data_IF_000733837278
#
_entry.id   IF_000733837278
#
_cell.length_a   1.000
_cell.length_b   1.000
_cell.length_c   1.000
_cell.angle_alpha   90.00
_cell.angle_beta   90.00
_cell.angle_gamma   90.00
#
_symmetry.space_group_name_H-M   'P 1'
#
loop_
_entity.id
_entity.type
_entity.pdbx_description
1 polymer ?
#
# COMPACT_ATOMS: atom_id res chain seq x y z
N UNK A 1 -40.66 -47.39 16.10
CA UNK A 1 -39.63 -46.64 16.54
C UNK A 1 -38.76 -45.93 15.55
N UNK A 2 -38.93 -44.52 15.69
CA UNK A 2 -38.78 -43.52 14.63
C UNK A 2 -37.64 -42.70 16.14
N UNK A 3 -36.45 -42.90 15.60
CA UNK A 3 -35.68 -42.16 16.55
C UNK A 3 -35.38 -40.42 16.20
N UNK A 4 -35.82 -39.63 17.20
CA UNK A 4 -35.60 -38.30 17.20
C UNK A 4 -34.43 -38.08 16.67
N UNK A 5 -33.74 -37.54 15.98
CA UNK A 5 -32.24 -36.37 15.66
C UNK A 5 -32.59 -35.09 16.53
N UNK A 6 -31.76 -35.04 17.09
CA UNK A 6 -32.12 -34.00 18.57
C UNK A 6 -31.17 -33.22 17.49
N UNK A 7 -31.36 -31.73 17.01
CA UNK A 7 -31.78 -30.54 16.56
C UNK A 7 -30.41 -29.69 16.74
N UNK A 8 -29.67 -30.29 17.86
CA UNK A 8 -28.59 -29.50 18.55
C UNK A 8 -27.18 -29.70 18.23
N UNK A 9 -26.60 -30.47 17.46
CA UNK A 9 -25.22 -31.36 16.61
C UNK A 9 -25.09 -30.53 14.89
N UNK A 10 -25.75 -29.28 14.29
CA UNK A 10 -25.96 -28.94 13.15
C UNK A 10 -24.46 -28.01 13.18
N UNK A 11 -23.65 -28.18 12.36
CA UNK A 11 -22.55 -26.82 12.74
C UNK A 11 -22.90 -25.68 11.83
N UNK A 12 -22.67 -24.33 12.37
CA UNK A 12 -22.68 -23.23 12.12
C UNK A 12 -22.82 -22.94 10.50
N UNK A 13 -24.00 -23.13 10.35
CA UNK A 13 -24.01 -22.83 8.85
C UNK A 13 -23.02 -21.31 7.69
N UNK A 14 -21.51 -22.22 7.22
CA UNK A 14 -21.15 -21.13 6.51
C UNK A 14 -21.85 -20.99 5.48
N UNK A 15 -22.65 -20.17 5.36
CA UNK A 15 -23.91 -19.61 4.35
C UNK A 15 -22.62 -18.28 3.71
N UNK A 16 -21.25 -18.70 3.43
CA UNK A 16 -20.32 -17.57 2.75
C UNK A 16 -21.05 -16.67 1.88
N UNK A 17 -21.78 -16.14 2.04
CA UNK A 17 -22.00 -14.63 1.52
C UNK A 17 -21.41 -13.92 2.29
N UNK A 18 -19.57 -13.66 1.75
CA UNK A 18 -19.58 -12.49 2.26
C UNK A 18 -20.46 -11.48 2.08
N UNK A 19 -21.13 -10.70 2.59
CA UNK A 19 -22.06 -9.48 2.94
C UNK A 19 -21.03 -8.83 1.61
N UNK A 20 -20.96 -8.46 0.95
CA UNK A 20 -20.87 -7.11 0.15
C UNK A 20 -21.57 -6.14 0.96
N UNK A 21 -21.53 -5.77 2.19
CA UNK A 21 -21.82 -4.80 2.99
C UNK A 21 -20.64 -4.12 3.37
N UNK A 22 -20.94 -3.02 1.93
CA UNK A 22 -20.34 -1.99 1.47
C UNK A 22 -19.93 -0.88 2.82
N UNK A 23 -21.00 -0.84 3.91
CA UNK A 23 -20.43 -0.29 5.16
C UNK A 23 -19.55 -1.40 5.98
N UNK A 24 -19.37 -2.64 5.64
CA UNK A 24 -18.73 -3.38 6.92
C UNK A 24 -16.99 -2.60 7.60
N UNK A 25 -17.81 -1.95 8.66
CA UNK A 25 -16.66 -1.02 9.49
C UNK A 25 -15.11 -1.47 9.53
N UNK A 26 -14.35 -1.55 8.73
CA UNK A 26 -12.56 -1.51 8.61
C UNK A 26 -12.14 -1.16 10.13
N UNK A 27 -12.38 -1.61 10.90
CA UNK A 27 -11.41 -1.44 12.44
C UNK A 27 -10.18 -0.60 11.94
N UNK A 28 -9.91 0.34 12.63
CA UNK A 28 -9.08 1.65 12.22
C UNK A 28 -7.65 0.50 12.30
N UNK A 29 -6.97 0.12 11.32
CA UNK A 29 -5.84 -0.83 11.76
C UNK A 29 -4.25 0.42 11.67
N UNK A 30 -3.44 -0.19 12.78
CA UNK A 30 -2.17 0.35 12.51
C UNK A 30 -1.18 -0.78 11.74
N UNK A 31 -0.30 0.33 10.93
CA UNK A 31 0.87 -0.40 10.35
C UNK A 31 1.80 0.14 10.91
N UNK A 32 2.85 -0.75 10.81
CA UNK A 32 4.12 -0.51 11.82
C UNK A 32 5.40 -1.10 10.75
N UNK A 33 5.86 -0.13 10.15
CA UNK A 33 7.46 -0.26 9.75
C UNK A 33 8.48 -0.74 10.06
N UNK A 34 8.75 -1.84 10.48
CA UNK A 34 10.06 -2.51 11.28
C UNK A 34 10.74 -3.21 10.01
N UNK A 35 11.86 -2.20 10.00
CA UNK A 35 13.21 -2.35 8.83
C UNK A 35 12.98 -2.71 7.57
N UNK A 36 12.83 -4.16 7.00
CA UNK A 36 11.88 -4.23 5.61
C UNK A 36 10.50 -5.04 5.83
N UNK A 37 10.06 -4.84 7.12
CA UNK A 37 8.58 -5.59 6.83
C UNK A 37 7.64 -4.50 7.97
N UNK A 38 6.47 -4.80 7.33
CA UNK A 38 5.29 -3.78 7.52
C UNK A 38 4.64 -4.53 8.35
N UNK A 39 4.03 -4.76 8.96
CA UNK A 39 3.13 -5.50 10.15
C UNK A 39 2.10 -4.57 11.32
N UNK A 40 0.84 -5.28 11.57
CA UNK A 40 -0.51 -4.89 11.95
C UNK A 40 -0.04 -4.81 13.51
N UNK A 41 -0.11 -3.63 13.80
CA UNK A 41 0.07 -3.24 15.36
C UNK A 41 1.41 -2.82 16.22
N UNK A 42 2.17 -4.13 15.70
CA UNK A 42 3.04 -4.67 17.02
C UNK A 42 4.55 -5.10 15.70
N UNK A 43 5.29 -4.37 15.60
CA UNK A 43 6.37 -5.61 14.76
C UNK A 43 6.74 -6.80 15.32
N UNK A 44 6.23 -6.90 16.24
CA UNK A 44 6.15 -8.83 16.71
C UNK A 44 5.39 -9.76 15.71
N UNK A 45 4.59 -9.28 15.22
CA UNK A 45 3.71 -10.10 14.72
C UNK A 45 3.92 -10.66 13.38
N UNK A 46 3.06 -11.29 12.48
CA UNK A 46 3.62 -11.68 11.38
C UNK A 46 3.46 -10.55 10.73
N UNK A 47 4.69 -10.64 9.32
CA UNK A 47 4.56 -9.30 8.32
C UNK A 47 3.53 -9.71 7.63
N UNK A 48 2.69 -8.60 7.35
CA UNK A 48 1.13 -8.20 6.14
C UNK A 48 2.30 -8.01 4.62
N UNK A 49 3.21 -7.00 4.80
CA UNK A 49 4.28 -6.73 3.76
C UNK A 49 5.58 -6.87 4.11
N UNK A 50 6.65 -7.23 2.95
CA UNK A 50 7.80 -7.23 2.81
C UNK A 50 8.66 -6.48 1.48
N UNK A 51 9.50 -6.25 2.03
CA UNK A 51 10.53 -5.38 0.58
C UNK A 51 11.76 -6.31 0.92
N UNK A 52 12.50 -6.20 -0.56
CA UNK A 52 13.56 -6.98 -0.95
C UNK A 52 14.57 -6.48 -0.53
N UNK A 53 14.63 -5.08 -0.21
CA UNK A 53 15.72 -4.08 0.71
C UNK A 53 15.48 -3.01 1.18
N UNK A 54 15.94 -2.11 2.07
CA UNK A 54 15.94 -1.03 3.06
C UNK A 54 15.23 0.40 2.15
N UNK A 55 14.29 0.83 2.20
CA UNK A 55 13.77 2.48 1.54
C UNK A 55 15.12 3.10 1.46
N UNK A 56 15.37 3.36 2.86
CA UNK A 56 16.57 4.43 3.59
C UNK A 56 17.29 4.40 2.67
N UNK A 57 18.15 2.82 2.15
CA UNK A 57 19.36 2.89 1.27
C UNK A 57 19.34 2.65 0.08
N UNK A 58 17.67 3.72 -0.82
CA UNK A 58 18.39 3.76 -2.04
C UNK A 58 18.98 5.09 -2.34
N UNK A 59 20.14 4.73 -3.10
CA UNK A 59 20.94 5.30 -3.88
C UNK A 59 21.74 5.28 -4.97
N UNK A 60 22.70 5.92 -5.34
CA UNK A 60 23.22 5.75 -6.93
C UNK A 60 23.67 4.13 -6.73
N UNK A 61 23.56 3.67 -5.83
CA UNK A 61 23.77 1.78 -6.59
C UNK A 61 22.66 0.62 -6.10
N UNK A 62 21.32 1.40 -5.68
CA UNK A 62 19.89 0.54 -5.38
C UNK A 62 19.17 1.75 -5.59
N UNK A 63 18.55 1.61 -7.24
CA UNK A 63 17.16 2.81 -7.27
C UNK A 63 16.14 1.36 -7.74
N UNK A 64 15.73 0.47 -7.18
CA UNK A 64 14.84 -0.53 -7.33
C UNK A 64 14.55 -1.07 -6.12
N UNK A 65 13.51 -1.17 -4.96
CA UNK A 65 12.93 -1.89 -4.26
C UNK A 65 11.78 -2.87 -4.66
N UNK A 66 11.84 -4.29 -4.46
CA UNK A 66 10.50 -4.73 -4.46
C UNK A 66 9.71 -4.65 -3.49
N UNK A 67 8.51 -4.41 -3.87
CA UNK A 67 7.59 -4.54 -2.50
C UNK A 67 6.03 -5.41 -2.61
N UNK A 68 6.13 -6.44 -1.65
CA UNK A 68 5.46 -7.64 -1.79
C UNK A 68 4.31 -7.70 -0.48
N UNK A 69 3.68 -8.38 -1.16
CA UNK A 69 2.28 -8.77 0.10
C UNK A 69 2.61 -10.10 0.76
N UNK A 70 2.73 -10.75 1.72
CA UNK A 70 2.47 -11.95 2.24
C UNK A 70 0.66 -12.77 2.40
N UNK A 71 0.56 -13.13 1.26
CA UNK A 71 -0.90 -13.81 1.74
C UNK A 71 -0.70 -15.20 2.21
N UNK A 72 -1.54 -15.56 3.27
CA UNK A 72 -2.12 -16.89 4.00
C UNK A 72 -2.76 -17.92 2.79
N UNK A 73 -2.12 -18.81 2.32
CA UNK A 73 -2.76 -19.75 2.00
C UNK A 73 -3.77 -21.06 2.68
N UNK A 74 -4.79 -20.76 2.96
CA UNK A 74 -5.55 -22.58 3.65
C UNK A 74 -5.41 -23.26 2.40
N UNK A 75 -4.93 -24.49 3.19
CA UNK A 75 -4.48 -25.59 2.19
C UNK A 75 -5.17 -26.90 3.26
N UNK A 76 -6.15 -27.94 2.32
CA UNK A 76 -6.40 -28.99 3.21
C UNK A 76 -5.31 -30.20 2.49
N UNK A 77 -4.41 -30.97 3.80
CA UNK A 77 -4.14 -31.77 3.88
C UNK A 77 -4.38 -33.16 3.27
N UNK A 78 -3.60 -34.18 3.81
CA UNK A 78 -4.13 -35.76 3.34
C UNK A 78 -4.98 -35.93 4.21
N UNK A 79 -4.58 -35.59 5.73
CA UNK A 79 -5.68 -35.69 6.73
C UNK A 79 -6.80 -34.54 6.95
N UNK A 80 -6.88 -34.10 6.05
CA UNK A 80 -8.42 -32.84 5.78
C UNK A 80 -8.65 -31.96 6.87
N UNK A 81 -6.73 -31.48 7.57
CA UNK A 81 -6.34 -30.66 8.73
C UNK A 81 -6.11 -29.55 7.96
N UNK A 82 -6.58 -28.14 8.17
CA UNK A 82 -6.38 -26.81 7.55
C UNK A 82 -4.99 -26.61 7.66
N UNK A 83 -3.74 -26.61 6.79
CA UNK A 83 -2.57 -26.30 7.09
C UNK A 83 -2.23 -24.55 6.33
N UNK A 84 -1.83 -23.85 7.19
CA UNK A 84 -1.94 -22.39 6.58
C UNK A 84 -0.54 -22.38 6.39
N UNK A 85 -0.16 -22.07 4.95
CA UNK A 85 0.78 -21.70 4.14
C UNK A 85 1.08 -20.74 3.73
N UNK A 86 2.79 -19.28 4.47
CA UNK A 86 2.63 -18.08 3.72
C UNK A 86 3.44 -17.75 2.12
N UNK A 87 2.22 -17.33 1.55
CA UNK A 87 2.84 -17.36 -0.16
C UNK A 87 3.13 -15.50 -0.31
N UNK A 88 4.42 -15.18 -0.86
CA UNK A 88 5.23 -14.08 -0.83
C UNK A 88 4.42 -13.51 -2.64
N UNK A 89 3.79 -12.57 -2.99
CA UNK A 89 3.13 -12.18 -4.13
C UNK A 89 3.95 -10.53 -4.27
N UNK A 90 4.60 -10.24 -5.11
CA UNK A 90 5.38 -8.88 -5.65
C UNK A 90 4.30 -7.89 -6.52
N UNK A 91 3.96 -6.82 -5.70
CA UNK A 91 2.72 -5.70 -6.08
C UNK A 91 3.37 -4.54 -6.98
N UNK A 92 4.11 -4.56 -6.21
CA UNK A 92 4.88 -3.13 -6.55
C UNK A 92 6.51 -2.76 -6.67
N UNK A 93 6.95 -2.40 -7.71
CA UNK A 93 8.36 -2.28 -7.49
C UNK A 93 8.41 -0.77 -6.93
N UNK A 94 9.45 0.02 -5.61
CA UNK A 94 9.57 1.19 -5.24
C UNK A 94 11.21 1.65 -6.40
N UNK A 95 10.83 2.90 -7.12
CA UNK A 95 11.98 3.14 -8.19
C UNK A 95 12.08 4.16 -7.93
N UNK A 96 13.44 4.89 -7.92
CA UNK A 96 14.25 6.42 -7.91
C UNK A 96 14.79 6.63 -8.85
N UNK A 97 14.06 7.54 -9.65
CA UNK A 97 14.45 8.37 -11.04
C UNK A 97 15.76 8.79 -10.94
N UNK A 98 16.98 8.50 -11.22
CA UNK A 98 18.32 9.01 -11.68
C UNK A 98 18.55 10.26 -12.92
N UNK A 99 19.24 11.32 -12.39
CA UNK A 99 18.63 12.48 -13.50
C UNK A 99 19.54 12.28 -15.01
N UNK A 100 19.18 12.20 -15.56
CA UNK A 100 20.05 12.44 -16.95
C UNK A 100 21.11 11.96 -16.98
N UNK A 101 22.11 11.51 -16.96
CA UNK A 101 23.93 10.98 -17.45
C UNK A 101 24.16 12.16 -18.44
N UNK A 102 25.13 13.20 -18.14
CA UNK A 102 25.83 14.09 -19.23
C UNK A 102 25.41 15.50 -18.96
N UNK A 103 23.61 15.67 -18.43
CA UNK A 103 23.15 17.05 -18.42
C UNK A 103 23.68 17.56 -17.03
N UNK A 104 23.49 18.88 -16.96
CA UNK A 104 23.78 18.97 -15.62
C UNK A 104 22.39 19.34 -14.54
N UNK A 105 22.41 17.31 -14.23
CA UNK A 105 21.56 16.82 -12.86
C UNK A 105 20.27 17.76 -12.77
N UNK A 106 18.91 17.74 -13.67
CA UNK A 106 18.32 18.29 -13.20
C UNK A 106 17.37 17.04 -13.84
N UNK A 107 16.55 16.30 -13.05
CA UNK A 107 15.18 15.60 -13.16
C UNK A 107 14.09 16.79 -13.68
N UNK A 108 13.07 16.19 -14.91
CA UNK A 108 12.50 16.72 -15.49
C UNK A 108 11.66 17.34 -14.49
N UNK A 109 10.79 19.05 -14.34
CA UNK A 109 9.78 19.19 -13.44
C UNK A 109 8.83 17.57 -13.21
N UNK A 110 8.46 17.63 -14.12
CA UNK A 110 7.36 16.73 -14.54
C UNK A 110 7.65 15.62 -14.02
N UNK A 111 8.66 14.64 -13.94
CA UNK A 111 9.27 13.45 -13.31
C UNK A 111 9.36 13.38 -12.06
N UNK A 112 8.41 12.30 -11.41
CA UNK A 112 8.82 11.70 -10.00
C UNK A 112 10.41 11.48 -9.96
N UNK A 113 10.86 11.87 -8.58
CA UNK A 113 11.89 11.67 -7.87
C UNK A 113 11.38 10.08 -7.59
N UNK A 114 10.82 9.46 -6.59
CA UNK A 114 10.32 8.44 -6.39
C UNK A 114 9.07 7.99 -6.85
N UNK A 115 9.01 6.99 -7.20
CA UNK A 115 7.58 6.72 -7.88
C UNK A 115 7.15 5.18 -7.92
N UNK A 116 6.11 4.41 -7.51
CA UNK A 116 5.85 2.90 -7.35
C UNK A 116 5.18 2.78 -9.02
N UNK A 117 5.89 1.62 -9.22
CA UNK A 117 5.31 0.40 -10.63
C UNK A 117 4.64 -0.77 -10.13
N UNK A 118 2.99 -0.44 -10.50
CA UNK A 118 2.51 -1.66 -10.12
C UNK A 118 2.95 -2.86 -11.43
N UNK A 119 3.12 -3.99 -10.77
CA UNK A 119 3.53 -5.40 -11.23
C UNK A 119 2.58 -6.16 -12.18
N UNK A 120 0.90 -5.74 -11.59
CA UNK A 120 -0.24 -6.50 -12.23
C UNK A 120 -1.39 -5.05 -12.21
N UNK A 121 -1.64 -4.80 -13.55
CA UNK A 121 -2.89 -3.79 -13.71
C UNK A 121 -4.06 -4.21 -12.91
N UNK A 122 -4.20 -5.55 -12.83
CA UNK A 122 -5.38 -6.00 -12.16
C UNK A 122 -5.96 -5.46 -11.15
N UNK A 123 -4.81 -5.91 -9.51
CA UNK A 123 -4.83 -6.12 -8.23
C UNK A 123 -4.28 -4.86 -7.83
N UNK A 124 -4.10 -3.68 -9.25
CA UNK A 124 -3.22 -2.23 -8.44
C UNK A 124 -3.50 -1.26 -9.01
N UNK A 125 -3.63 0.23 -7.92
CA UNK A 125 -4.23 1.00 -8.15
C UNK A 125 -3.58 1.75 -8.96
N UNK A 126 -2.83 1.26 -9.62
CA UNK A 126 -1.51 1.65 -11.00
C UNK A 126 -0.42 1.97 -10.66
N UNK A 127 0.59 2.48 -11.76
CA UNK A 127 1.82 3.30 -11.06
C UNK A 127 1.83 4.80 -10.79
N UNK A 128 2.32 5.17 -9.05
CA UNK A 128 1.99 6.29 -8.49
C UNK A 128 3.11 7.24 -8.41
N UNK A 129 3.02 7.91 -8.20
CA UNK A 129 4.55 8.68 -8.24
C UNK A 129 4.39 10.36 -6.89
N UNK A 130 5.03 10.34 -6.01
CA UNK A 130 5.40 11.24 -5.23
C UNK A 130 5.85 12.70 -5.92
N UNK A 131 4.76 13.71 -6.00
CA UNK A 131 4.76 15.17 -6.27
C UNK A 131 5.14 15.77 -5.09
N UNK A 132 5.97 16.73 -4.83
CA UNK A 132 5.43 17.91 -3.98
C UNK A 132 5.16 19.00 -4.34
N UNK A 133 4.65 19.72 -3.48
CA UNK A 133 3.76 20.94 -3.51
C UNK A 133 4.60 21.86 -3.69
N UNK A 134 3.94 23.00 -4.05
CA UNK A 134 5.20 24.00 -4.12
C UNK A 134 5.11 24.98 -2.45
N UNK A 135 3.77 24.56 -1.45
CA UNK A 135 3.90 24.91 -0.09
C UNK A 135 4.31 23.52 0.50
N UNK A 136 5.51 24.38 1.03
CA UNK A 136 6.27 23.36 2.36
C UNK A 136 5.25 22.47 3.28
N UNK A 137 5.94 21.01 2.91
CA UNK A 137 4.97 20.23 4.14
C UNK A 137 3.85 19.61 3.16
N UNK A 138 3.97 19.63 1.97
CA UNK A 138 1.92 19.19 1.02
C UNK A 138 2.67 18.34 0.22
N UNK A 139 2.30 17.12 0.01
CA UNK A 139 2.38 15.81 -1.48
C UNK A 139 1.11 15.74 -2.05
N UNK A 140 1.26 15.34 -3.24
CA UNK A 140 0.22 14.53 -4.01
C UNK A 140 0.92 13.48 -4.45
N UNK A 141 -0.23 12.19 -4.54
CA UNK A 141 0.62 11.39 -4.89
C UNK A 141 -0.34 11.07 -6.65
N UNK A 142 0.08 10.98 -7.53
CA UNK A 142 -0.10 11.32 -8.58
C UNK A 142 -0.06 10.06 -9.37
N UNK A 143 -0.61 9.56 -10.60
CA UNK A 143 -0.58 8.88 -11.68
C UNK A 143 0.69 8.75 -12.44
N UNK A 144 1.47 7.82 -12.97
CA UNK A 144 2.72 8.24 -13.77
C UNK A 144 2.57 7.71 -14.84
N UNK A 145 3.09 8.42 -15.85
CA UNK A 145 2.98 7.45 -17.26
C UNK A 145 4.48 6.36 -17.04
N UNK A 146 4.98 5.52 -17.14
CA UNK A 146 6.64 4.77 -16.50
C UNK A 146 6.82 4.57 -18.31
N UNK A 147 6.12 4.50 -19.24
CA UNK A 147 6.64 4.41 -20.59
C UNK A 147 7.31 5.66 -21.19
N UNK A 148 7.42 6.64 -20.61
CA UNK A 148 8.55 8.03 -20.82
C UNK A 148 7.59 8.71 -21.91
N UNK A 149 7.15 8.09 -22.78
CA UNK A 149 6.97 8.96 -24.03
C UNK A 149 6.02 10.46 -23.93
N UNK A 150 5.74 10.56 -22.76
CA UNK A 150 5.38 12.25 -22.38
C UNK A 150 5.89 12.71 -21.92
N UNK A 151 7.35 12.59 -21.60
CA UNK A 151 9.02 13.08 -21.58
C UNK A 151 9.52 13.97 -22.54
N UNK A 152 10.30 15.00 -22.47
CA UNK A 152 11.18 14.76 -23.60
C UNK A 152 12.49 14.32 -23.34
N UNK A 153 13.17 13.45 -22.45
CA UNK A 153 14.14 12.61 -22.28
C UNK A 153 13.58 11.14 -22.29
N UNK A 154 12.83 10.68 -22.42
CA UNK A 154 11.74 9.53 -22.13
C UNK A 154 11.84 8.62 -20.55
N UNK A 155 11.88 9.49 -19.86
CA UNK A 155 11.80 9.40 -18.07
C UNK A 155 10.38 9.03 -17.94
N UNK A 156 10.24 8.15 -16.74
CA UNK A 156 9.02 8.52 -16.61
C UNK A 156 8.44 9.85 -15.74
N UNK A 157 6.92 10.05 -16.17
CA UNK A 157 6.56 11.20 -16.35
C UNK A 157 5.24 11.21 -15.80
N UNK A 158 4.57 12.35 -14.65
CA UNK A 158 3.17 12.48 -14.06
C UNK A 158 2.27 12.49 -15.74
N UNK A 159 1.52 11.88 -15.12
CA UNK A 159 0.01 12.53 -16.40
C UNK A 159 -0.53 13.92 -16.53
N UNK A 160 -0.45 14.46 -17.31
CA UNK A 160 -0.65 15.76 -17.17
C UNK A 160 -1.84 16.09 -17.14
N UNK A 161 -2.21 17.14 -15.98
CA UNK A 161 -3.32 17.03 -15.27
C UNK A 161 -4.06 16.22 -14.47
N UNK A 162 -3.49 15.30 -13.79
CA UNK A 162 -3.69 14.64 -13.53
C UNK A 162 -4.10 14.37 -11.73
N UNK A 163 -6.03 14.34 -11.69
CA UNK A 163 -6.39 14.63 -10.15
C UNK A 163 -5.10 13.30 -9.29
N UNK A 164 -5.12 13.68 -7.63
CA UNK A 164 -4.37 13.27 -6.87
C UNK A 164 -5.06 11.61 -6.52
N UNK A 165 -4.49 11.23 -5.96
CA UNK A 165 -5.14 9.55 -5.65
C UNK A 165 -5.46 9.82 -4.25
N UNK A 166 -4.29 10.24 -3.87
CA UNK A 166 -4.20 11.11 -2.17
C UNK A 166 -3.49 12.02 -2.23
N UNK A 167 -3.42 12.76 -0.96
CA UNK A 167 -2.84 14.12 -0.64
C UNK A 167 -2.01 13.50 0.86
N UNK A 168 -0.81 14.31 0.61
CA UNK A 168 -0.32 14.21 1.62
C UNK A 168 0.23 15.53 2.97
N UNK A 169 -0.50 15.70 4.14
CA UNK A 169 -0.44 17.09 4.44
C UNK A 169 0.05 17.23 5.99
N UNK A 170 0.84 17.95 6.10
CA UNK A 170 1.93 18.41 7.24
C UNK A 170 0.73 18.86 8.30
N UNK A 171 0.08 18.55 9.52
CA UNK A 171 -0.66 18.94 10.66
C UNK A 171 -0.42 18.68 11.77
N UNK A 172 -0.41 20.24 12.46
CA UNK A 172 -0.18 19.88 14.05
C UNK A 172 0.99 18.77 14.09
N UNK A 173 1.95 18.61 13.58
CA UNK A 173 3.60 17.90 13.55
C UNK A 173 3.37 16.64 13.19
N UNK A 174 2.37 16.47 12.32
CA UNK A 174 2.10 14.79 11.86
C UNK A 174 1.76 14.98 10.56
N UNK A 175 2.08 13.87 9.46
CA UNK A 175 1.99 13.75 7.98
C UNK A 175 0.36 13.26 8.66
N UNK A 176 -0.58 13.86 7.75
CA UNK A 176 -1.79 12.73 7.26
C UNK A 176 -2.20 12.66 6.36
N UNK A 177 -2.36 11.34 5.55
CA UNK A 177 -2.90 11.12 4.26
C UNK A 177 -4.58 11.08 3.82
N UNK A 178 -4.53 11.94 2.82
CA UNK A 178 -6.06 12.56 2.66
C UNK A 178 -6.68 12.13 1.15
N UNK A 179 -7.70 11.22 1.45
CA UNK A 179 -8.42 10.90 -0.09
C UNK A 179 -8.78 12.37 -0.97
N UNK A 180 -9.36 12.07 -1.96
CA UNK A 180 -9.61 13.59 -2.81
C UNK A 180 -10.44 14.32 -2.82
N UNK A 181 -11.42 14.33 -1.94
CA UNK A 181 -12.74 14.70 -0.92
C UNK A 181 -12.33 15.08 0.01
N UNK A 182 -10.93 15.01 0.51
CA UNK A 182 -10.21 16.02 1.61
C UNK A 182 -10.43 15.25 3.28
N UNK A 183 -10.85 13.95 3.23
CA UNK A 183 -11.28 13.06 4.68
C UNK A 183 -9.82 12.63 4.83
N UNK A 184 -9.36 12.52 6.14
CA UNK A 184 -8.48 11.84 6.35
C UNK A 184 -8.50 10.22 6.63
N UNK A 185 -7.92 9.39 5.75
CA UNK A 185 -7.70 8.06 5.73
C UNK A 185 -6.63 7.63 6.50
N UNK A 186 -5.84 8.10 6.72
CA UNK A 186 -4.75 7.74 7.89
C UNK A 186 -3.78 8.85 8.35
N UNK A 187 -3.08 8.32 9.61
CA UNK A 187 -2.46 9.40 10.28
C UNK A 187 -1.03 8.54 10.68
N UNK A 188 -0.18 9.44 10.73
CA UNK A 188 1.14 9.25 11.39
C UNK A 188 0.91 8.98 12.96
N UNK A 189 1.31 8.00 13.34
CA UNK A 189 1.40 7.92 14.75
C UNK A 189 2.69 7.62 15.50
N UNK A 190 2.27 8.31 16.60
CA UNK A 190 3.92 8.80 17.33
C UNK A 190 4.20 7.43 18.15
N UNK A 191 4.73 6.40 17.79
CA UNK A 191 5.57 5.68 18.45
C UNK A 191 7.25 6.09 18.98
N UNK A 192 7.73 4.86 20.02
CA UNK A 192 8.76 4.92 20.13
C UNK A 192 9.90 4.28 18.81
N UNK A 193 10.76 5.13 18.54
CA UNK A 193 11.38 4.83 17.70
C UNK A 193 11.14 3.72 16.00
N UNK A 194 9.60 3.60 15.79
CA UNK A 194 8.98 3.19 14.98
C UNK A 194 8.07 4.38 13.72
N UNK A 195 8.37 3.51 12.92
CA UNK A 195 7.36 4.57 11.83
C UNK A 195 5.99 3.44 11.93
N UNK A 196 5.03 4.72 12.05
CA UNK A 196 3.97 3.98 12.19
C UNK A 196 2.63 4.84 11.67
N UNK A 197 1.42 4.24 10.95
CA UNK A 197 0.63 4.32 10.12
C UNK A 197 -0.59 3.86 10.51
N UNK A 198 -1.71 4.80 11.35
CA UNK A 198 -3.12 4.08 11.55
C UNK A 198 -3.59 4.61 10.29
N UNK A 199 -4.43 3.89 10.15
CA UNK A 199 -5.87 4.27 9.34
C UNK A 199 -6.73 5.17 9.84
N UNK A 200 -7.64 5.61 9.45
CA UNK A 200 -8.86 6.45 10.19
C UNK A 200 -9.99 5.56 9.33
N UNK A 201 -10.68 4.98 10.29
CA UNK A 201 -12.40 4.86 10.15
C UNK A 201 -13.12 5.60 9.29
N UNK A 202 -13.00 5.12 7.86
CA UNK A 202 -14.21 6.21 6.78
C UNK A 202 -15.76 5.47 6.97
N UNK A 203 -16.47 5.90 7.49
CA UNK A 203 -18.00 5.72 7.57
C UNK A 203 -18.10 6.20 5.97
N UNK A 204 -18.41 5.16 4.92
CA UNK A 204 -19.54 6.26 4.01
C UNK A 204 -20.29 5.76 4.27
N UNK A 205 -21.39 6.69 4.97
CA UNK A 205 -23.00 7.25 4.50
C UNK A 205 -22.93 7.87 3.13
N UNK A 206 -23.51 7.29 2.39
CA UNK A 206 -24.11 7.72 1.03
C UNK A 206 -25.27 6.63 0.59
#
# INVERSE_FOLDING_TARGET
>A
MTADIDAHDQPPSYDDGASNDVNALVSPTIHVLAGQSIHTESAHGAPLYLLDRGIATLSYATSEVEFMRVDRLVMQDANDEPTIKPRTRHIYDIKHIKGVYGTLSSLESKSPPIFIQATSKKNSVGHLGLKKSHMRSHWKVLPVDVSGKSSKYGQPAFFKDAKPVFELRHKRGRYEWVDPEGNAIAVEDEGEDQYREKEICACKGA
#
